data_IF_587256043104
#
_entry.id   IF_587256043104
#
_cell.length_a   1.000
_cell.length_b   1.000
_cell.length_c   1.000
_cell.angle_alpha   90.00
_cell.angle_beta   90.00
_cell.angle_gamma   90.00
#
_symmetry.space_group_name_H-M   'P 1'
#
loop_
_entity.id
_entity.type
_entity.pdbx_description
1 polymer ?
#
# COMPACT_ATOMS: atom_id res chain seq x y z
N UNK A 1 4.18 14.12 2.05
CA UNK A 1 2.87 15.31 2.56
C UNK A 1 3.68 16.29 3.00
N UNK A 2 5.13 16.53 3.18
CA UNK A 2 5.80 17.52 4.20
C UNK A 2 4.95 19.06 3.86
N UNK A 3 5.17 19.22 3.08
CA UNK A 3 5.11 20.54 2.04
C UNK A 3 3.15 20.63 2.04
N UNK A 4 2.44 19.59 1.96
CA UNK A 4 0.39 20.11 2.28
C UNK A 4 0.42 20.55 3.58
N UNK A 5 1.36 19.78 4.39
CA UNK A 5 1.15 20.14 6.48
C UNK A 5 1.44 21.58 6.26
N UNK A 6 2.54 22.35 5.57
CA UNK A 6 3.05 23.45 5.69
C UNK A 6 1.84 24.40 5.53
N UNK A 7 1.50 23.95 4.15
CA UNK A 7 -0.06 24.67 3.14
C UNK A 7 -1.02 24.81 3.83
N UNK A 8 -1.48 23.98 5.02
CA UNK A 8 -2.76 23.77 5.83
C UNK A 8 -2.40 24.38 6.72
N UNK A 9 -1.19 24.55 7.57
CA UNK A 9 -0.72 25.78 8.41
C UNK A 9 -0.78 26.91 8.59
N UNK A 10 -0.52 27.33 7.05
CA UNK A 10 -0.24 29.18 6.80
C UNK A 10 -1.92 29.18 6.55
N UNK A 11 -2.59 28.37 5.79
CA UNK A 11 -3.81 28.61 5.77
C UNK A 11 -5.09 28.96 6.81
N UNK A 12 -4.41 28.67 7.75
CA UNK A 12 -4.97 28.48 9.18
C UNK A 12 -4.52 29.51 9.79
N UNK A 13 -3.32 30.11 9.42
CA UNK A 13 -2.34 31.04 9.75
C UNK A 13 -3.57 32.54 9.14
N UNK A 14 -3.70 32.55 8.09
CA UNK A 14 -4.11 33.39 6.66
C UNK A 14 -5.86 33.40 7.51
N UNK A 15 -6.18 32.88 8.15
CA UNK A 15 -8.38 32.26 8.71
C UNK A 15 -7.78 33.36 10.35
N UNK A 16 -6.74 33.17 10.54
CA UNK A 16 -6.38 33.53 12.05
C UNK A 16 -5.67 35.29 11.84
N UNK A 17 -5.48 35.88 11.32
CA UNK A 17 -4.48 37.07 10.93
C UNK A 17 -5.74 37.76 10.29
N UNK A 18 -6.69 37.47 9.43
CA UNK A 18 -7.86 38.11 8.78
C UNK A 18 -9.02 38.17 9.37
N UNK A 19 -8.55 38.04 10.86
CA UNK A 19 -9.99 37.97 12.06
C UNK A 19 -11.04 37.41 11.11
N UNK A 20 -10.89 36.30 10.41
CA UNK A 20 -12.22 35.48 9.75
C UNK A 20 -12.62 34.19 11.28
N UNK A 21 -14.27 34.64 11.65
CA UNK A 21 -14.73 33.69 12.28
C UNK A 21 -15.10 32.54 11.48
N UNK A 22 -14.72 31.68 12.12
CA UNK A 22 -15.37 29.96 11.47
C UNK A 22 -17.09 29.86 12.19
N UNK A 23 -18.01 29.57 11.44
CA UNK A 23 -18.65 29.03 12.19
C UNK A 23 -19.04 27.67 12.47
N UNK A 24 -17.85 27.06 13.05
CA UNK A 24 -17.27 25.30 13.39
C UNK A 24 -16.07 25.64 13.99
N UNK A 25 -15.54 24.50 14.14
CA UNK A 25 -14.25 23.96 14.59
C UNK A 25 -13.71 23.39 13.66
N UNK A 26 -11.88 23.76 13.74
CA UNK A 26 -11.07 23.61 12.75
C UNK A 26 -9.68 23.00 13.64
N UNK A 27 -9.61 21.43 12.96
CA UNK A 27 -8.54 20.64 13.76
C UNK A 27 -7.50 20.46 12.23
N UNK A 28 -6.67 20.53 13.23
CA UNK A 28 -4.81 20.62 11.92
C UNK A 28 -4.21 18.80 12.94
N UNK A 29 -4.21 17.57 11.88
CA UNK A 29 -3.89 16.45 12.41
C UNK A 29 -2.70 16.24 11.65
N UNK A 30 -1.51 16.05 12.34
CA UNK A 30 -0.39 16.01 11.91
C UNK A 30 0.38 13.98 12.44
N UNK A 31 -0.62 13.37 11.25
CA UNK A 31 -0.21 11.60 11.81
C UNK A 31 1.15 11.09 11.04
N UNK A 32 1.74 9.92 11.61
CA UNK A 32 2.59 8.85 11.38
C UNK A 32 1.91 7.42 10.92
N UNK A 33 2.73 6.68 9.90
CA UNK A 33 2.43 5.79 9.82
C UNK A 33 1.16 5.50 8.70
N UNK A 34 1.07 6.72 7.76
CA UNK A 34 0.22 6.63 6.78
C UNK A 34 0.68 5.54 5.76
N UNK A 35 1.67 5.43 5.37
CA UNK A 35 2.48 4.72 4.36
C UNK A 35 2.74 3.31 4.66
N UNK A 36 2.01 2.85 6.42
CA UNK A 36 2.58 1.57 6.87
C UNK A 36 0.90 1.28 7.14
N UNK A 37 -0.17 1.34 6.65
CA UNK A 37 -1.35 1.00 6.60
C UNK A 37 -2.69 2.29 7.45
N UNK A 38 -2.43 3.78 7.68
CA UNK A 38 -3.29 4.93 8.50
C UNK A 38 -3.17 4.61 9.73
N UNK A 39 -2.41 3.87 10.94
CA UNK A 39 -2.57 3.72 12.23
C UNK A 39 -2.46 5.23 12.94
N UNK A 40 -2.12 6.39 12.65
CA UNK A 40 -1.75 7.52 12.94
C UNK A 40 -3.28 8.02 12.78
N UNK A 41 -3.80 8.31 11.30
CA UNK A 41 -5.31 8.90 11.61
C UNK A 41 -6.55 7.59 12.06
N UNK A 42 -5.97 6.77 12.08
CA UNK A 42 -6.63 6.00 13.20
C UNK A 42 -7.12 5.69 14.80
N UNK A 43 -6.00 6.15 14.66
CA UNK A 43 -5.60 6.51 16.31
C UNK A 43 -6.05 7.62 16.54
N UNK A 44 -6.36 8.68 15.86
CA UNK A 44 -7.01 9.92 15.97
C UNK A 44 -8.56 9.95 16.26
N UNK A 45 -8.76 9.15 15.30
CA UNK A 45 -10.37 8.60 15.06
C UNK A 45 -10.75 8.03 16.52
N UNK A 46 -10.33 7.02 16.89
CA UNK A 46 -10.50 6.48 18.10
C UNK A 46 -10.56 6.89 19.51
N UNK A 47 -9.60 8.10 19.13
CA UNK A 47 -9.58 9.30 20.39
C UNK A 47 -10.47 9.93 20.14
N UNK A 48 -11.93 10.14 19.59
CA UNK A 48 -13.26 10.67 19.70
C UNK A 48 -12.59 12.08 18.25
N UNK A 49 -11.47 12.36 18.02
CA UNK A 49 -11.10 13.08 17.14
C UNK A 49 -12.46 13.00 15.69
N UNK A 50 -13.47 14.22 15.35
CA UNK A 50 -14.02 13.64 14.07
C UNK A 50 -14.47 14.86 13.34
N UNK A 51 -15.22 14.81 12.66
CA UNK A 51 -15.41 16.02 11.84
C UNK A 51 -16.48 15.81 10.87
N UNK A 52 -17.08 16.73 10.55
CA UNK A 52 -18.12 16.86 9.37
C UNK A 52 -17.26 16.26 7.83
N UNK A 53 -16.13 17.00 7.91
CA UNK A 53 -15.36 16.98 6.67
C UNK A 53 -13.63 16.78 6.65
N UNK A 54 -13.21 16.11 5.75
CA UNK A 54 -11.20 16.39 6.75
C UNK A 54 -10.95 16.75 4.85
N UNK A 55 -10.03 17.22 4.88
CA UNK A 55 -8.84 17.89 3.58
C UNK A 55 -7.68 17.60 3.82
N UNK A 56 -7.23 16.26 3.10
CA UNK A 56 -5.90 15.78 3.13
C UNK A 56 -5.08 16.77 1.64
N UNK A 57 -4.18 17.05 2.61
CA UNK A 57 -3.47 17.98 1.42
C UNK A 57 -2.14 17.22 0.89
N UNK A 58 -2.51 15.97 -0.10
CA UNK A 58 -1.83 15.27 -0.78
C UNK A 58 -1.16 16.20 -1.87
N UNK A 59 -0.05 15.63 -3.00
CA UNK A 59 0.75 15.78 -3.62
C UNK A 59 -0.12 16.14 -5.36
N UNK A 60 -1.30 16.04 -5.05
CA UNK A 60 -2.42 15.87 -6.11
C UNK A 60 -2.43 17.20 -7.10
N UNK A 61 -1.73 18.21 -7.39
CA UNK A 61 -1.40 19.15 -8.31
C UNK A 61 -2.42 20.07 -8.30
N UNK A 62 -3.01 20.11 -7.12
CA UNK A 62 -4.44 20.84 -7.18
C UNK A 62 -5.92 19.90 -7.62
N UNK A 63 -5.84 18.61 -8.10
CA UNK A 63 -6.47 18.26 -8.36
C UNK A 63 -7.67 17.10 -7.10
N UNK A 64 -8.80 17.05 -7.34
CA UNK A 64 -9.78 16.35 -6.50
C UNK A 64 -9.59 14.56 -6.79
N UNK A 65 -9.06 14.17 -5.79
CA UNK A 65 -9.49 12.90 -5.84
C UNK A 65 -10.60 12.08 -5.06
N UNK A 66 -11.88 12.19 -5.68
CA UNK A 66 -12.84 11.59 -5.20
C UNK A 66 -13.12 10.09 -5.05
N UNK A 67 -11.94 9.60 -5.40
CA UNK A 67 -12.11 7.61 -5.39
C UNK A 67 -10.29 7.24 -5.24
N UNK A 68 -10.32 6.16 -4.42
CA UNK A 68 -8.79 5.72 -4.28
C UNK A 68 -9.19 4.08 -4.33
N UNK A 69 -8.20 3.43 -4.96
CA UNK A 69 -8.11 1.99 -4.50
C UNK A 69 -8.11 1.49 -3.13
N UNK A 70 -8.09 0.61 -2.71
CA UNK A 70 -7.57 -0.14 -1.53
C UNK A 70 -6.08 -0.21 -1.51
N UNK A 71 -5.51 -0.55 -0.46
CA UNK A 71 -4.18 -1.40 -0.50
C UNK A 71 -3.91 -2.07 0.61
N UNK A 72 -3.76 -3.24 0.24
CA UNK A 72 -3.16 -4.68 1.06
C UNK A 72 -1.81 -5.39 1.15
N UNK A 73 -1.04 -5.02 2.11
CA UNK A 73 0.43 -5.02 2.08
C UNK A 73 0.29 -6.76 2.78
N UNK A 74 1.26 -7.61 2.01
CA UNK A 74 1.14 -9.25 2.80
C UNK A 74 2.68 -9.70 2.41
N UNK A 75 2.66 -10.47 3.15
CA UNK A 75 4.09 -11.03 3.24
C UNK A 75 3.47 -13.00 3.25
N UNK A 76 4.48 -13.50 2.12
CA UNK A 76 4.05 -15.06 2.48
C UNK A 76 5.80 -15.62 2.23
N UNK A 77 5.76 -16.65 3.14
CA UNK A 77 6.94 -17.65 3.06
C UNK A 77 6.57 -18.71 2.12
N UNK A 78 7.33 -19.17 1.10
CA UNK A 78 7.46 -20.32 0.70
C UNK A 78 8.34 -21.82 1.35
N UNK A 79 7.74 -22.80 1.53
CA UNK A 79 8.51 -23.63 2.12
C UNK A 79 8.97 -24.91 1.02
N UNK A 80 10.46 -25.27 0.56
CA UNK A 80 10.81 -25.99 -0.04
C UNK A 80 11.37 -27.52 1.01
N UNK A 81 12.51 -27.73 0.27
CA UNK A 81 13.33 -28.60 0.78
C UNK A 81 14.92 -28.86 0.41
N UNK A 82 15.30 -28.87 1.19
CA UNK A 82 17.17 -28.78 0.98
C UNK A 82 17.53 -29.74 0.78
N UNK A 83 18.58 -29.90 -0.21
CA UNK A 83 19.38 -31.42 -0.90
C UNK A 83 20.74 -30.36 -0.98
N UNK A 84 21.80 -31.08 -1.34
CA UNK A 84 22.91 -31.01 -2.42
C UNK A 84 22.77 -30.54 -3.77
N UNK A 85 22.97 -29.44 -4.21
CA UNK A 85 22.68 -29.21 -5.60
C UNK A 85 23.01 -30.78 -6.34
N UNK A 86 24.14 -31.14 -6.29
CA UNK A 86 24.09 -32.65 -6.96
C UNK A 86 23.00 -33.43 -6.99
N UNK A 87 22.38 -33.48 -5.51
CA UNK A 87 21.26 -34.42 -5.86
C UNK A 87 20.08 -33.60 -5.56
N UNK A 88 19.83 -32.75 -6.84
CA UNK A 88 18.39 -31.80 -6.64
C UNK A 88 17.19 -32.72 -6.73
N UNK A 89 17.12 -33.72 -7.07
CA UNK A 89 15.70 -34.82 -7.04
C UNK A 89 15.02 -35.15 -5.69
N UNK A 90 16.07 -35.16 -5.02
CA UNK A 90 15.57 -35.46 -3.16
C UNK A 90 14.90 -33.95 -2.43
N UNK A 91 15.19 -32.90 -3.55
CA UNK A 91 15.30 -31.49 -2.20
C UNK A 91 14.00 -30.86 -3.60
N UNK A 92 13.12 -30.12 -2.57
CA UNK A 92 12.47 -29.33 -3.65
C UNK A 92 12.76 -27.64 -3.43
N UNK A 93 12.45 -27.12 -4.53
CA UNK A 93 12.94 -25.42 -4.99
C UNK A 93 11.65 -24.57 -4.36
N UNK A 94 12.13 -24.22 -3.25
CA UNK A 94 11.06 -23.24 -2.88
C UNK A 94 11.18 -21.76 -3.78
N UNK A 95 12.50 -21.51 -4.91
CA UNK A 95 12.35 -20.52 -5.68
C UNK A 95 11.19 -21.03 -6.66
N UNK A 96 11.58 -22.63 -7.37
CA UNK A 96 10.46 -22.89 -8.25
C UNK A 96 8.79 -23.02 -8.17
N UNK A 97 8.77 -23.26 -6.92
CA UNK A 97 7.31 -23.00 -6.13
C UNK A 97 6.80 -21.26 -6.51
N UNK A 98 7.70 -20.48 -5.96
CA UNK A 98 7.62 -18.92 -6.13
C UNK A 98 7.51 -18.92 -7.94
N UNK A 99 8.15 -19.21 -8.97
CA UNK A 99 7.75 -18.65 -10.12
C UNK A 99 6.05 -19.09 -10.84
N UNK A 100 5.74 -20.52 -10.25
CA UNK A 100 4.63 -20.83 -10.22
C UNK A 100 3.24 -19.70 -9.87
N UNK A 101 3.72 -19.53 -8.11
CA UNK A 101 2.81 -18.56 -7.13
C UNK A 101 2.84 -16.65 -8.27
N UNK A 102 3.79 -16.75 -8.66
CA UNK A 102 4.35 -15.04 -8.95
C UNK A 102 2.99 -15.45 -10.49
N UNK A 103 2.99 -16.09 -11.69
CA UNK A 103 2.08 -16.65 -12.17
C UNK A 103 0.82 -16.08 -12.13
N UNK A 104 0.27 -16.99 -10.89
CA UNK A 104 -1.19 -17.22 -10.68
C UNK A 104 -1.31 -15.52 -9.99
N UNK A 105 -0.43 -14.62 -9.53
CA UNK A 105 -0.54 -13.20 -9.18
C UNK A 105 -0.60 -12.66 -10.18
N UNK A 106 -0.06 -12.94 -11.30
CA UNK A 106 -0.48 -11.99 -12.36
C UNK A 106 -1.38 -12.03 -12.86
N UNK A 107 -1.69 -13.28 -13.19
CA UNK A 107 -3.51 -13.66 -13.56
C UNK A 107 -4.39 -13.40 -12.78
N UNK A 108 -4.20 -13.00 -11.38
CA UNK A 108 -5.12 -12.66 -10.35
C UNK A 108 -5.61 -11.01 -10.81
N UNK A 109 -3.93 -10.41 -10.73
CA UNK A 109 -4.46 -8.86 -11.08
C UNK A 109 -4.93 -9.05 -12.01
N UNK A 110 -5.19 -9.55 -13.59
CA UNK A 110 -5.42 -9.46 -14.92
C UNK A 110 -7.12 -9.84 -14.75
N UNK A 111 -7.67 -10.66 -13.61
CA UNK A 111 -8.83 -11.34 -13.58
C UNK A 111 -9.53 -10.08 -12.71
N UNK A 112 -8.96 -9.68 -11.29
CA UNK A 112 -9.74 -8.31 -10.97
C UNK A 112 -9.72 -6.78 -11.69
N UNK A 113 -9.18 -7.09 -12.85
CA UNK A 113 -9.06 -5.78 -13.56
C UNK A 113 -9.58 -5.73 -14.65
N UNK A 114 -10.40 -6.95 -15.43
CA UNK A 114 -11.49 -7.43 -16.71
C UNK A 114 -12.50 -6.47 -16.58
N UNK A 115 -13.34 -6.72 -15.01
CA UNK A 115 -14.45 -5.89 -15.57
C UNK A 115 -14.40 -4.92 -14.29
N UNK A 116 -14.35 -4.16 -14.40
CA UNK A 116 -14.57 -2.87 -13.40
C UNK A 116 -15.51 -1.90 -13.81
N UNK A 117 -16.43 -2.08 -12.66
CA UNK A 117 -17.57 -1.20 -13.35
C UNK A 117 -17.81 -0.04 -12.95
N UNK A 118 -16.63 0.37 -11.74
CA UNK A 118 -16.49 1.40 -10.71
C UNK A 118 -16.55 2.85 -11.60
N UNK A 119 -17.54 3.66 -11.18
CA UNK A 119 -17.65 4.66 -12.36
C UNK A 119 -16.49 5.96 -12.70
N UNK A 120 -15.49 5.93 -11.39
CA UNK A 120 -14.24 6.74 -11.16
C UNK A 120 -12.89 5.69 -11.48
N UNK A 121 -12.89 4.50 -11.44
CA UNK A 121 -11.79 3.86 -11.24
C UNK A 121 -11.67 3.12 -12.70
N UNK A 122 -12.72 2.14 -13.69
CA UNK A 122 -12.80 1.99 -14.70
C UNK A 122 -12.07 2.29 -15.82
N UNK A 123 -11.40 4.08 -15.34
CA UNK A 123 -11.13 4.94 -16.52
C UNK A 123 -9.70 4.75 -17.19
N UNK A 124 -9.15 3.68 -15.67
CA UNK A 124 -7.81 3.35 -15.78
C UNK A 124 -7.75 1.84 -16.05
N UNK A 125 -6.44 2.10 -16.71
CA UNK A 125 -5.98 0.53 -16.96
C UNK A 125 -5.95 -1.01 -16.30
N UNK A 126 -5.32 -0.46 -15.13
CA UNK A 126 -5.09 -1.11 -13.92
C UNK A 126 -5.55 -0.37 -12.62
N UNK A 127 -6.56 -0.17 -12.29
CA UNK A 127 -7.11 0.62 -11.06
C UNK A 127 -6.95 -0.20 -9.80
N UNK A 128 -6.41 -1.31 -9.60
CA UNK A 128 -6.03 -2.38 -8.75
C UNK A 128 -4.92 -3.28 -9.14
N UNK A 129 -3.46 -2.69 -8.63
CA UNK A 129 -2.49 -3.05 -9.46
C UNK A 129 -1.96 -4.29 -7.98
N UNK A 130 -1.20 -5.09 -8.71
CA UNK A 130 -0.66 -6.03 -7.91
C UNK A 130 1.26 -6.13 -8.37
N UNK A 131 1.63 -6.00 -7.07
CA UNK A 131 3.19 -5.79 -6.87
C UNK A 131 4.36 -6.16 -6.11
N UNK A 132 4.55 -7.15 -6.21
CA UNK A 132 5.73 -7.83 -5.66
C UNK A 132 7.02 -6.58 -5.45
N UNK A 133 7.15 -6.36 -3.99
CA UNK A 133 8.34 -5.01 -4.22
C UNK A 133 10.01 -6.07 -3.63
N UNK A 134 9.91 -7.19 -3.01
CA UNK A 134 10.75 -8.04 -2.54
C UNK A 134 10.95 -9.25 -2.82
N UNK A 135 11.87 -10.04 -3.00
CA UNK A 135 11.82 -11.37 -2.64
C UNK A 135 13.97 -11.35 -2.17
N UNK A 136 13.01 -12.70 -1.39
CA UNK A 136 14.38 -13.40 -0.85
C UNK A 136 14.36 -15.05 -0.72
N UNK A 137 15.58 -15.39 -0.93
CA UNK A 137 15.36 -16.89 -1.36
C UNK A 137 16.87 -17.49 -1.03
N UNK A 138 16.71 -18.76 -0.40
CA UNK A 138 18.12 -19.59 0.06
C UNK A 138 19.37 -19.06 0.53
N UNK A 139 20.21 -19.64 1.00
CA UNK A 139 21.10 -19.19 1.55
C UNK A 139 22.83 -19.79 1.35
N UNK A 140 22.81 -20.37 0.19
CA UNK A 140 24.21 -21.22 -0.38
C UNK A 140 23.59 -21.72 -1.90
N UNK A 141 24.85 -21.26 -2.68
CA UNK A 141 24.53 -22.00 -4.12
C UNK A 141 24.85 -23.09 -4.43
N UNK A 142 25.34 -23.89 -3.80
CA UNK A 142 25.51 -25.31 -3.54
C UNK A 142 24.35 -26.06 -3.00
N UNK A 143 23.19 -25.41 -2.27
CA UNK A 143 21.88 -26.13 -1.83
C UNK A 143 20.47 -25.61 -2.81
N UNK A 144 20.05 -26.87 -3.15
CA UNK A 144 17.88 -26.73 -3.27
C UNK A 144 17.67 -25.39 -2.10
N UNK A 145 17.36 -24.38 -2.71
CA UNK A 145 16.60 -23.49 -1.86
C UNK A 145 15.56 -23.70 -1.26
N UNK A 146 15.28 -23.75 0.59
CA UNK A 146 14.19 -24.45 1.03
C UNK A 146 13.37 -23.25 1.54
N UNK A 147 13.52 -22.18 1.50
CA UNK A 147 13.13 -21.04 1.47
C UNK A 147 12.98 -20.08 0.82
N UNK A 148 12.07 -19.00 0.32
CA UNK A 148 11.49 -18.08 0.12
C UNK A 148 10.78 -17.20 0.81
N UNK A 149 11.08 -16.28 0.87
CA UNK A 149 10.11 -15.06 1.37
C UNK A 149 9.87 -14.07 0.74
N UNK A 150 8.35 -13.59 0.61
CA UNK A 150 7.97 -12.62 -0.46
C UNK A 150 7.09 -11.11 -0.07
N UNK A 151 7.19 -10.14 -0.24
CA UNK A 151 6.10 -9.20 0.06
C UNK A 151 5.71 -8.44 -1.11
N UNK A 152 4.43 -7.89 -0.86
CA UNK A 152 4.02 -7.50 -2.03
C UNK A 152 2.79 -6.28 -1.33
N UNK A 153 1.94 -5.48 -2.38
CA UNK A 153 1.37 -4.73 -2.35
C UNK A 153 0.16 -5.11 -3.58
N UNK A 154 -1.10 -5.21 -2.88
CA UNK A 154 -2.46 -5.22 -3.73
C UNK A 154 -3.71 -4.15 -3.37
N UNK A 155 -4.08 -3.20 -4.79
CA UNK A 155 -4.91 -2.39 -4.86
C UNK A 155 -6.23 -3.01 -4.76
#
# INVERSE_FOLDING_TARGET
MKGGLVAALYAIKAIKDAGVSLPGSLMLQSVIGEEDGGLGTFATLLRGHTGDAAIICEPTSLKLIPAQAGALTFKVRVSGKSAHACMRLEGVSAVEKYLELHRVLLQLEKERNSNITHPLLGKFEIPYPLSIGRVQAGNWSSSVPDELVFEGVSG
#
